data_IF_694265169670
#
_entry.id   IF_694265169670
#
_cell.length_a   1.000
_cell.length_b   1.000
_cell.length_c   1.000
_cell.angle_alpha   90.00
_cell.angle_beta   90.00
_cell.angle_gamma   90.00
#
_symmetry.space_group_name_H-M   'P 1'
#
loop_
_entity.id
_entity.type
_entity.pdbx_description
1 polymer ?
#
# COMPACT_ATOMS: atom_id res chain seq x y z
N UNK A 1 1.29 16.50 -64.92
CA UNK A 1 1.55 15.75 -64.39
C UNK A 1 0.24 14.98 -63.06
N UNK A 2 -0.21 14.10 -63.65
CA UNK A 2 -2.00 14.32 -62.88
C UNK A 2 -1.60 14.08 -61.18
N UNK A 3 -2.39 14.07 -60.88
CA UNK A 3 -3.29 13.94 -59.42
C UNK A 3 -3.64 12.40 -59.75
N UNK A 4 -3.36 11.73 -58.48
CA UNK A 4 -4.24 10.57 -58.14
C UNK A 4 -4.70 10.46 -56.33
N UNK A 5 -5.87 10.62 -56.54
CA UNK A 5 -6.81 10.66 -55.43
C UNK A 5 -6.78 9.37 -54.40
N UNK A 6 -7.42 9.68 -53.11
CA UNK A 6 -8.15 8.38 -52.01
C UNK A 6 -8.70 6.99 -52.52
N UNK A 7 -7.85 6.20 -51.92
CA UNK A 7 -8.47 5.07 -51.91
C UNK A 7 -9.69 4.32 -50.85
N UNK A 8 -10.91 4.46 -51.12
CA UNK A 8 -12.24 4.04 -50.79
C UNK A 8 -12.05 2.56 -50.01
N UNK A 9 -12.67 2.63 -49.20
CA UNK A 9 -13.19 0.92 -48.61
C UNK A 9 -14.57 1.03 -48.33
N UNK A 10 -15.41 0.32 -49.02
CA UNK A 10 -16.66 0.21 -49.31
C UNK A 10 -16.78 -0.94 -48.29
N UNK A 11 -17.63 -0.78 -47.70
CA UNK A 11 -18.61 -2.34 -47.17
C UNK A 11 -19.43 -2.97 -48.66
N UNK A 12 -19.20 -3.99 -48.64
CA UNK A 12 -20.97 -5.11 -49.18
C UNK A 12 -20.64 -6.80 -48.68
N UNK A 13 -21.71 -6.92 -48.05
CA UNK A 13 -22.48 -8.09 -48.30
C UNK A 13 -21.58 -9.91 -48.36
N UNK A 14 -22.24 -10.64 -48.02
CA UNK A 14 -23.38 -11.60 -48.36
C UNK A 14 -23.71 -12.72 -47.76
N UNK A 15 -25.58 -12.48 -47.06
CA UNK A 15 -25.49 -14.19 -46.75
C UNK A 15 -25.79 -15.20 -47.76
N UNK A 16 -25.81 -16.44 -46.98
CA UNK A 16 -27.19 -17.69 -47.31
C UNK A 16 -26.59 -18.68 -46.82
N UNK A 17 -27.26 -19.46 -45.68
CA UNK A 17 -28.07 -20.24 -45.31
C UNK A 17 -28.27 -21.79 -46.05
N UNK A 18 -29.31 -22.14 -45.22
CA UNK A 18 -29.95 -23.48 -45.44
C UNK A 18 -29.17 -24.90 -45.19
N UNK A 19 -29.90 -25.72 -44.37
CA UNK A 19 -30.00 -27.37 -44.03
C UNK A 19 -30.65 -27.49 -43.22
N UNK A 20 -31.77 -27.93 -43.25
CA UNK A 20 -32.91 -28.84 -42.42
C UNK A 20 -32.58 -30.30 -42.33
N UNK A 21 -33.26 -31.74 -41.53
CA UNK A 21 -34.12 -31.50 -40.99
C UNK A 21 -34.71 -31.84 -39.40
N UNK A 22 -36.23 -31.86 -39.43
CA UNK A 22 -37.13 -32.48 -38.47
C UNK A 22 -37.11 -33.77 -38.57
N UNK A 23 -37.10 -33.96 -36.93
CA UNK A 23 -38.22 -35.17 -36.57
C UNK A 23 -39.21 -35.32 -35.38
N UNK A 24 -40.12 -35.63 -35.72
CA UNK A 24 -41.60 -35.72 -35.15
C UNK A 24 -41.55 -36.64 -33.92
N UNK A 25 -42.67 -36.34 -32.96
CA UNK A 25 -42.90 -37.24 -31.84
C UNK A 25 -43.70 -36.73 -30.18
N UNK A 26 -44.81 -36.57 -30.85
CA UNK A 26 -45.13 -36.32 -29.76
C UNK A 26 -45.44 -37.23 -28.68
N UNK A 27 -46.57 -37.03 -27.33
CA UNK A 27 -47.02 -37.91 -26.39
C UNK A 27 -47.19 -37.42 -24.91
N UNK A 28 -48.00 -36.63 -24.63
CA UNK A 28 -48.80 -37.93 -22.94
C UNK A 28 -47.48 -36.83 -22.17
N UNK A 29 -48.33 -36.08 -21.01
CA UNK A 29 -48.35 -36.09 -19.45
C UNK A 29 -49.35 -36.10 -18.86
N UNK A 30 -49.23 -37.56 -18.09
CA UNK A 30 -50.06 -38.69 -17.06
C UNK A 30 -49.85 -37.97 -16.09
N UNK A 31 -51.09 -37.50 -15.48
CA UNK A 31 -52.07 -36.87 -14.35
C UNK A 31 -50.69 -36.83 -13.21
N UNK A 32 -51.32 -35.79 -11.83
CA UNK A 32 -50.96 -36.22 -10.47
C UNK A 32 -51.28 -37.42 -9.92
N UNK A 33 -50.60 -38.48 -8.98
CA UNK A 33 -50.69 -39.26 -8.47
C UNK A 33 -50.85 -38.39 -6.69
N UNK A 34 -51.45 -38.79 -5.91
CA UNK A 34 -51.66 -38.08 -4.36
C UNK A 34 -50.45 -38.33 -3.59
N UNK A 35 -49.98 -37.62 -3.07
CA UNK A 35 -48.85 -38.33 -2.49
C UNK A 35 -49.78 -38.44 -0.90
N UNK A 36 -49.04 -39.79 -0.58
CA UNK A 36 -49.78 -40.50 0.54
C UNK A 36 -49.46 -40.04 2.00
N UNK A 37 -50.60 -39.53 2.82
CA UNK A 37 -50.07 -39.39 3.73
C UNK A 37 -49.68 -40.34 4.91
N UNK A 38 -48.32 -40.34 5.25
CA UNK A 38 -47.64 -41.08 6.49
C UNK A 38 -48.19 -40.65 8.11
N UNK A 39 -48.70 -41.41 8.09
CA UNK A 39 -49.29 -41.36 9.76
C UNK A 39 -47.63 -41.30 10.55
N UNK A 40 -47.28 -41.01 11.55
CA UNK A 40 -46.43 -40.82 12.18
C UNK A 40 -46.15 -41.95 13.20
N UNK A 41 -45.53 -42.63 13.39
CA UNK A 41 -44.90 -43.92 14.19
C UNK A 41 -44.57 -43.33 15.61
N UNK A 42 -45.80 -43.58 16.92
CA UNK A 42 -45.10 -43.32 18.20
C UNK A 42 -44.46 -43.83 18.57
N UNK A 43 -43.37 -43.81 19.36
CA UNK A 43 -42.41 -44.18 20.35
C UNK A 43 -41.13 -44.60 20.17
N UNK A 44 -39.99 -44.22 19.96
CA UNK A 44 -38.66 -44.25 19.81
C UNK A 44 -37.98 -43.36 20.05
N UNK A 45 -37.44 -43.95 21.39
CA UNK A 45 -36.48 -43.00 22.26
C UNK A 45 -35.13 -42.52 21.65
N UNK A 46 -34.63 -41.28 21.16
CA UNK A 46 -33.30 -40.30 20.53
C UNK A 46 -31.91 -40.85 21.42
N UNK A 47 -30.95 -41.34 20.68
CA UNK A 47 -30.07 -41.38 21.27
C UNK A 47 -29.74 -39.93 22.13
N UNK A 48 -28.85 -39.94 22.93
CA UNK A 48 -28.81 -39.18 24.22
C UNK A 48 -27.48 -38.27 23.90
N UNK A 49 -26.95 -37.87 22.73
CA UNK A 49 -25.71 -37.36 22.49
C UNK A 49 -25.88 -36.39 21.04
N UNK A 50 -26.81 -35.97 21.02
CA UNK A 50 -26.90 -34.95 19.69
C UNK A 50 -26.92 -33.26 20.95
N UNK A 51 -26.35 -32.68 20.73
CA UNK A 51 -26.52 -31.17 20.98
C UNK A 51 -28.15 -30.46 20.36
N UNK A 52 -29.09 -30.38 21.44
CA UNK A 52 -30.26 -30.01 20.87
C UNK A 52 -29.94 -28.55 20.14
N UNK A 53 -30.45 -28.36 18.88
CA UNK A 53 -30.53 -27.07 18.46
C UNK A 53 -31.11 -26.54 18.90
N UNK A 54 -31.30 -25.09 18.84
CA UNK A 54 -32.06 -23.80 19.75
C UNK A 54 -33.76 -24.44 19.07
N UNK A 55 -34.81 -23.97 19.63
CA UNK A 55 -36.67 -24.42 19.38
C UNK A 55 -36.35 -23.57 18.44
N UNK A 56 -37.37 -23.87 17.90
CA UNK A 56 -38.61 -22.54 16.65
C UNK A 56 -38.17 -20.76 17.42
N UNK A 57 -38.34 -20.72 18.22
CA UNK A 57 -38.30 -19.38 19.02
C UNK A 57 -36.94 -18.76 19.13
N UNK A 58 -36.26 -19.65 19.55
CA UNK A 58 -34.88 -19.07 19.90
C UNK A 58 -33.98 -19.20 18.96
N UNK A 59 -34.33 -19.31 17.41
CA UNK A 59 -33.51 -18.86 16.47
C UNK A 59 -33.33 -17.58 15.96
N UNK A 60 -32.00 -17.10 15.82
CA UNK A 60 -31.96 -16.27 15.97
C UNK A 60 -32.74 -15.11 14.24
N UNK A 61 -33.25 -14.69 14.77
CA UNK A 61 -33.85 -13.63 13.75
C UNK A 61 -33.19 -12.70 13.00
N UNK A 62 -33.22 -12.40 11.70
CA UNK A 62 -32.29 -11.47 11.23
C UNK A 62 -33.31 -10.25 11.39
N UNK A 63 -32.74 -9.29 11.88
CA UNK A 63 -33.48 -7.73 12.02
C UNK A 63 -33.04 -7.00 10.82
N UNK A 64 -33.89 -6.42 10.77
CA UNK A 64 -33.63 -4.67 9.55
C UNK A 64 -34.47 -4.98 8.39
N UNK A 65 -34.41 -3.45 7.94
CA UNK A 65 -35.43 -3.27 7.00
C UNK A 65 -34.31 -3.85 5.40
N UNK A 66 -35.50 -4.34 4.89
CA UNK A 66 -35.30 -5.35 3.47
C UNK A 66 -35.72 -4.16 2.34
N UNK A 67 -34.66 -3.62 1.45
CA UNK A 67 -35.20 -2.98 0.27
C UNK A 67 -36.56 -3.49 -0.52
N UNK A 68 -36.91 -3.03 -1.96
CA UNK A 68 -37.96 -3.67 -2.65
C UNK A 68 -37.63 -4.88 -3.48
N UNK A 69 -36.13 -4.88 -3.36
CA UNK A 69 -35.83 -6.47 -4.23
C UNK A 69 -35.54 -7.08 -2.63
N UNK A 70 -35.85 -7.52 -1.63
CA UNK A 70 -35.57 -8.36 -0.67
C UNK A 70 -34.43 -8.29 0.07
N UNK A 71 -33.08 -7.27 -0.68
CA UNK A 71 -32.01 -7.39 -0.15
C UNK A 71 -31.75 -6.77 1.14
N UNK A 72 -30.70 -6.98 1.95
CA UNK A 72 -30.76 -6.15 3.50
C UNK A 72 -29.82 -5.37 2.98
N UNK A 73 -30.88 -4.01 3.33
CA UNK A 73 -29.41 -2.75 3.64
C UNK A 73 -28.85 -3.18 5.26
N UNK A 74 -26.95 -3.38 4.68
CA UNK A 74 -26.59 -2.76 5.88
C UNK A 74 -26.95 -1.42 6.23
N UNK A 75 -26.76 -0.68 7.71
CA UNK A 75 -26.48 0.62 7.88
C UNK A 75 -25.27 1.08 7.12
N UNK A 76 -25.56 1.92 6.03
CA UNK A 76 -25.06 2.80 5.27
C UNK A 76 -23.58 3.43 6.22
N UNK A 77 -22.45 2.64 6.79
CA UNK A 77 -21.37 3.32 7.28
C UNK A 77 -20.46 3.96 6.25
N UNK A 78 -21.08 5.17 5.86
CA UNK A 78 -19.92 6.29 5.14
C UNK A 78 -18.63 5.28 4.83
N UNK A 79 -17.85 6.48 3.94
CA UNK A 79 -16.26 5.84 3.79
C UNK A 79 -15.74 5.53 5.20
N UNK A 80 -14.90 4.53 5.49
CA UNK A 80 -14.07 3.98 6.47
C UNK A 80 -13.02 5.06 6.50
N UNK A 81 -13.02 6.15 8.00
CA UNK A 81 -11.75 7.12 7.95
C UNK A 81 -10.55 6.54 7.51
N UNK A 82 -10.08 6.88 6.98
CA UNK A 82 -8.64 6.60 6.03
C UNK A 82 -7.21 7.38 7.28
N UNK A 83 -6.28 7.03 7.24
CA UNK A 83 -5.43 7.54 7.90
C UNK A 83 -4.07 7.34 7.44
N UNK A 84 -2.99 8.39 7.94
CA UNK A 84 -1.95 8.29 7.15
C UNK A 84 -0.79 7.68 8.25
N UNK A 85 -0.05 6.45 7.70
CA UNK A 85 0.70 5.48 8.38
C UNK A 85 2.04 5.54 8.07
N UNK A 86 3.15 4.92 8.67
CA UNK A 86 4.33 4.84 8.30
C UNK A 86 5.37 4.00 8.99
N UNK A 87 5.19 2.83 7.55
CA UNK A 87 5.64 0.93 7.97
C UNK A 87 6.71 1.41 7.19
N UNK A 88 7.84 0.57 8.36
CA UNK A 88 9.09 -0.30 8.06
C UNK A 88 8.70 -1.12 7.99
N UNK A 89 10.19 -1.92 6.77
CA UNK A 89 10.16 -3.21 6.67
C UNK A 89 11.60 -3.13 6.45
N UNK A 90 11.88 -4.77 7.19
CA UNK A 90 13.68 -4.93 7.07
C UNK A 90 13.72 -6.26 6.59
N UNK A 91 14.32 -6.11 5.60
CA UNK A 91 14.63 -7.17 3.73
C UNK A 91 15.75 -7.40 3.96
N UNK A 92 16.00 -8.77 3.06
CA UNK A 92 17.70 -9.13 2.80
C UNK A 92 17.78 -7.63 1.63
N UNK A 93 19.08 -7.72 1.13
CA UNK A 93 19.63 -6.74 0.51
C UNK A 93 19.86 -7.71 -0.87
N UNK A 94 18.75 -8.21 -1.60
CA UNK A 94 19.19 -8.90 -2.53
C UNK A 94 18.25 -8.31 -3.87
N UNK A 95 19.30 -9.01 -5.04
CA UNK A 95 18.49 -8.26 -5.99
C UNK A 95 17.10 -8.71 -6.39
N UNK A 96 16.04 -7.46 -6.64
CA UNK A 96 14.38 -8.02 -7.26
C UNK A 96 13.66 -7.51 -6.20
N UNK A 97 14.37 -7.09 -4.53
CA UNK A 97 13.49 -7.10 -3.49
C UNK A 97 12.22 -5.70 -4.21
N UNK A 98 12.55 -4.88 -4.16
CA UNK A 98 12.06 -3.74 -3.89
C UNK A 98 11.12 -3.96 -5.46
N UNK A 99 11.09 -4.88 -6.73
CA UNK A 99 10.52 -4.81 -7.47
C UNK A 99 9.32 -6.04 -7.40
N UNK A 100 9.41 -6.57 -6.40
CA UNK A 100 8.72 -7.58 -5.69
C UNK A 100 8.01 -7.05 -4.27
N UNK A 101 8.55 -5.70 -3.89
CA UNK A 101 7.49 -4.98 -3.04
C UNK A 101 6.36 -4.10 -3.92
N UNK A 102 6.84 -3.43 -4.95
CA UNK A 102 6.36 -2.76 -5.77
C UNK A 102 5.81 -3.21 -6.71
N UNK A 103 5.36 -4.61 -6.62
CA UNK A 103 4.36 -5.55 -7.88
C UNK A 103 3.68 -5.55 -6.66
N UNK A 104 3.67 -5.83 -5.49
CA UNK A 104 2.72 -5.85 -4.49
C UNK A 104 1.90 -4.99 -4.14
N UNK A 105 2.20 -3.80 -4.13
CA UNK A 105 1.66 -2.22 -3.91
C UNK A 105 0.63 -2.18 -5.02
N UNK A 106 1.03 -2.31 -6.63
CA UNK A 106 0.62 -2.23 -7.44
C UNK A 106 -0.62 -3.01 -7.41
N UNK A 107 -0.68 -4.45 -7.80
CA UNK A 107 -1.91 -5.41 -7.37
C UNK A 107 -3.01 -4.94 -6.38
N UNK A 108 -2.34 -4.58 -5.11
CA UNK A 108 -3.31 -4.17 -3.80
C UNK A 108 -3.51 -2.67 -4.07
N UNK A 109 -3.45 -1.95 -4.88
CA UNK A 109 -3.88 -0.72 -5.16
C UNK A 109 -4.22 0.29 -4.01
N UNK A 110 -2.58 0.02 -3.12
CA UNK A 110 -2.43 0.60 -1.90
C UNK A 110 -2.02 2.14 -2.23
N UNK A 111 -2.79 3.11 -1.72
CA UNK A 111 -2.28 4.57 -2.17
C UNK A 111 -1.09 4.87 -0.95
N UNK A 112 0.20 4.69 -1.86
CA UNK A 112 1.72 4.95 -1.97
C UNK A 112 1.67 6.36 -1.98
N UNK A 113 1.97 7.04 -0.52
CA UNK A 113 2.95 8.49 -0.74
C UNK A 113 3.95 8.89 -1.00
N UNK A 114 5.10 7.36 -0.22
CA UNK A 114 6.52 7.44 -0.44
C UNK A 114 6.81 6.34 -0.09
N UNK A 115 7.75 5.84 -0.58
CA UNK A 115 8.73 4.45 -0.53
C UNK A 115 10.23 5.09 -0.79
N UNK A 116 11.08 4.96 0.50
CA UNK A 116 12.17 4.90 0.68
C UNK A 116 12.96 3.52 0.37
N UNK A 117 14.16 3.37 0.14
CA UNK A 117 14.89 1.86 0.45
C UNK A 117 16.69 2.32 0.66
N UNK A 118 17.22 1.81 1.96
CA UNK A 118 18.74 2.16 1.94
C UNK A 118 19.26 1.04 3.38
N UNK A 119 20.84 0.82 2.75
CA UNK A 119 20.90 -0.51 3.64
C UNK A 119 20.95 -0.36 5.02
N UNK A 120 21.05 -0.66 6.34
CA UNK A 120 20.84 -0.82 7.33
C UNK A 120 22.57 -0.72 7.44
N UNK A 121 22.68 -0.95 9.38
CA UNK A 121 23.74 -1.37 10.05
C UNK A 121 24.26 -2.93 9.89
N UNK A 122 23.54 -3.63 9.32
CA UNK A 122 23.50 -5.05 9.56
C UNK A 122 23.82 -5.09 7.59
N UNK A 123 24.85 -6.26 7.88
CA UNK A 123 25.45 -6.01 6.31
C UNK A 123 24.43 -7.17 5.45
N UNK A 124 24.27 -7.02 3.68
CA UNK A 124 23.22 -7.81 3.41
C UNK A 124 21.39 -7.36 3.83
N UNK A 125 20.98 -6.19 4.65
CA UNK A 125 20.23 -6.03 5.00
C UNK A 125 19.80 -4.83 4.77
N UNK A 126 18.51 -4.46 4.25
CA UNK A 126 18.17 -2.98 3.61
C UNK A 126 16.49 -2.47 4.48
N UNK A 127 16.30 -1.41 4.41
CA UNK A 127 15.37 -1.09 5.56
C UNK A 127 14.46 -0.47 4.26
N UNK A 128 13.20 -0.98 4.13
CA UNK A 128 12.29 -0.42 3.49
C UNK A 128 11.26 1.08 4.19
N UNK A 129 11.29 2.16 4.09
CA UNK A 129 10.36 2.73 4.86
C UNK A 129 9.02 3.30 3.54
N UNK A 130 7.78 2.81 3.77
CA UNK A 130 6.76 3.36 3.44
C UNK A 130 5.60 4.43 3.64
N UNK A 131 5.53 5.31 3.38
CA UNK A 131 3.97 5.96 3.83
C UNK A 131 2.57 5.53 3.19
N UNK A 132 1.94 5.45 3.94
CA UNK A 132 0.61 5.17 3.13
C UNK A 132 -0.35 6.05 3.37
N UNK A 133 -1.37 5.79 2.97
CA UNK A 133 -3.18 6.81 3.79
C UNK A 133 -4.30 5.95 3.23
N UNK A 134 -4.28 4.94 4.02
CA UNK A 134 -5.52 3.65 4.10
C UNK A 134 -6.44 3.41 5.59
N UNK A 135 -7.53 2.74 5.10
CA UNK A 135 -8.14 2.17 6.77
C UNK A 135 -7.57 1.78 7.32
N UNK A 136 -7.65 1.40 8.63
CA UNK A 136 -7.04 0.95 9.71
C UNK A 136 -6.91 -0.93 8.73
N UNK A 137 -7.97 -1.39 8.58
CA UNK A 137 -7.61 -3.02 7.50
C UNK A 137 -7.02 -2.70 6.84
N UNK A 138 -7.00 -1.59 6.14
CA UNK A 138 -5.94 -1.19 5.01
C UNK A 138 -4.73 -1.21 4.93
N UNK A 139 -3.92 -0.85 6.38
CA UNK A 139 -2.79 -0.53 6.63
C UNK A 139 -2.07 -1.98 7.31
N UNK A 140 -3.27 -2.05 8.18
CA UNK A 140 -3.07 -3.91 8.54
C UNK A 140 -3.01 -4.75 7.65
N UNK A 141 -3.69 -4.89 6.31
CA UNK A 141 -3.36 -5.51 4.96
C UNK A 141 -2.31 -5.21 4.22
N UNK A 142 -1.88 -4.30 4.53
CA UNK A 142 -0.33 -3.75 3.95
C UNK A 142 0.90 -4.02 4.66
N UNK A 143 0.74 -4.07 5.60
CA UNK A 143 1.68 -5.08 6.56
C UNK A 143 1.78 -6.62 6.73
N UNK A 144 0.63 -6.88 6.69
CA UNK A 144 0.27 -8.04 6.37
C UNK A 144 0.72 -9.08 4.80
N UNK A 145 0.62 -8.10 3.95
CA UNK A 145 0.86 -8.40 2.56
C UNK A 145 2.64 -8.41 2.70
N UNK A 146 3.37 -7.29 2.94
CA UNK A 146 4.45 -6.74 3.29
C UNK A 146 5.34 -8.46 4.05
N UNK A 147 4.94 -8.53 4.87
CA UNK A 147 5.56 -9.91 5.49
C UNK A 147 4.95 -11.19 5.13
N UNK A 148 4.59 -11.38 4.00
CA UNK A 148 4.38 -12.40 3.44
C UNK A 148 5.18 -12.45 1.72
N UNK A 149 6.39 -11.42 1.99
CA UNK A 149 7.26 -11.60 0.92
C UNK A 149 8.28 -12.20 1.40
N UNK A 150 9.07 -13.65 0.62
CA UNK A 150 10.25 -14.09 1.27
C UNK A 150 11.74 -13.36 1.17
N UNK A 151 11.66 -11.86 1.02
CA UNK A 151 12.52 -11.01 0.97
C UNK A 151 12.62 -10.70 2.80
N UNK A 152 11.81 -10.51 2.97
CA UNK A 152 11.09 -9.43 4.22
C UNK A 152 11.36 -10.42 5.33
N UNK A 153 11.97 -10.09 6.27
CA UNK A 153 12.21 -10.35 7.69
C UNK A 153 11.58 -9.76 8.74
N UNK A 154 11.04 -8.57 8.90
CA UNK A 154 10.25 -7.90 9.86
C UNK A 154 9.78 -7.01 9.37
N UNK A 155 8.54 -6.68 9.67
CA UNK A 155 7.34 -5.46 9.49
C UNK A 155 7.00 -4.84 10.43
N UNK A 156 7.35 -3.85 10.76
CA UNK A 156 6.48 -2.84 11.71
C UNK A 156 6.03 -1.51 11.31
N UNK A 157 4.73 -1.27 12.18
CA UNK A 157 4.40 0.53 11.81
C UNK A 157 4.81 1.53 13.12
N UNK A 158 5.17 2.68 12.44
CA UNK A 158 6.02 3.51 13.10
C UNK A 158 5.16 4.19 13.85
N UNK A 159 5.52 4.49 15.74
CA UNK A 159 4.73 5.58 16.21
C UNK A 159 5.08 6.67 15.44
N UNK A 160 3.47 7.77 16.40
CA UNK A 160 3.27 8.85 15.81
C UNK A 160 4.63 10.40 16.12
N UNK A 161 5.44 9.52 17.26
CA UNK A 161 6.24 10.23 17.57
C UNK A 161 8.10 9.85 17.08
N UNK A 162 7.75 9.21 15.87
CA UNK A 162 9.04 8.86 15.48
C UNK A 162 9.73 9.97 14.48
N UNK A 163 10.90 9.22 14.61
CA UNK A 163 12.05 10.72 13.74
C UNK A 163 12.04 10.27 11.94
N UNK A 164 11.26 11.19 11.67
CA UNK A 164 11.28 11.05 10.47
C UNK A 164 11.66 12.44 9.37
N UNK A 165 12.52 12.16 8.42
CA UNK A 165 12.94 13.02 7.42
C UNK A 165 13.00 13.03 6.28
N UNK A 166 13.21 14.11 5.09
CA UNK A 166 12.54 13.79 4.03
C UNK A 166 13.95 15.16 3.30
N UNK A 167 14.82 14.26 2.40
CA UNK A 167 15.62 15.23 1.70
C UNK A 167 15.31 15.73 0.09
N UNK A 168 15.16 17.25 0.18
CA UNK A 168 15.04 17.84 -1.40
C UNK A 168 16.00 18.27 -1.83
N UNK A 169 16.86 18.07 -3.44
CA UNK A 169 17.20 19.29 -4.49
C UNK A 169 16.61 19.93 -5.35
N UNK A 170 16.06 21.30 -5.02
CA UNK A 170 16.04 21.91 -6.08
C UNK A 170 17.21 23.23 -6.63
N UNK A 171 16.67 22.73 -7.87
CA UNK A 171 17.42 23.59 -8.91
C UNK A 171 16.59 24.61 -9.51
N UNK A 172 16.86 26.15 -9.22
CA UNK A 172 16.00 27.35 -9.71
C UNK A 172 16.57 28.19 -10.46
N UNK A 173 15.83 29.41 -11.34
CA UNK A 173 17.12 30.51 -11.99
C UNK A 173 17.95 30.95 -10.92
N UNK A 174 18.79 31.07 -11.58
CA UNK A 174 19.91 32.10 -10.80
C UNK A 174 19.69 33.57 -11.15
N UNK A 175 18.41 33.61 -11.51
CA UNK A 175 18.01 35.78 -11.35
C UNK A 175 18.63 36.64 -10.21
N UNK A 176 17.85 35.53 -9.11
CA UNK A 176 18.29 36.79 -8.00
C UNK A 176 18.72 35.69 -6.71
N UNK A 177 20.09 35.46 -6.77
CA UNK A 177 21.05 34.34 -5.85
C UNK A 177 21.42 35.06 -4.59
N UNK A 178 20.71 35.92 -4.17
CA UNK A 178 20.73 37.22 -2.60
C UNK A 178 18.99 36.22 -1.80
N UNK A 179 17.98 36.53 -2.51
CA UNK A 179 17.43 36.14 -2.37
C UNK A 179 16.95 34.12 -2.25
N UNK A 180 17.67 34.09 -3.31
CA UNK A 180 17.18 32.39 -3.47
C UNK A 180 18.43 31.75 -1.89
N UNK A 181 19.40 32.48 -1.70
CA UNK A 181 20.13 31.87 -0.66
C UNK A 181 19.59 32.59 0.62
N UNK A 182 18.69 33.43 1.27
CA UNK A 182 17.61 33.99 1.64
C UNK A 182 16.71 32.90 2.50
N UNK A 183 16.35 32.87 1.36
CA UNK A 183 15.06 31.78 1.33
C UNK A 183 15.78 30.23 2.31
N UNK A 184 16.99 29.61 1.35
CA UNK A 184 17.78 28.59 1.67
C UNK A 184 17.56 28.44 3.23
N UNK A 185 18.15 29.87 3.70
CA UNK A 185 18.61 29.85 4.97
C UNK A 185 17.44 30.08 5.91
N UNK A 186 16.48 29.98 5.58
CA UNK A 186 15.04 30.06 6.03
C UNK A 186 14.90 28.66 6.42
N UNK A 187 15.16 27.54 5.85
CA UNK A 187 15.03 26.37 6.07
C UNK A 187 15.67 25.88 5.94
N UNK A 188 17.09 26.47 6.99
CA UNK A 188 18.60 25.33 7.34
C UNK A 188 19.02 24.77 6.27
N UNK A 189 18.79 25.46 5.18
CA UNK A 189 18.81 24.35 3.96
C UNK A 189 20.61 24.67 3.31
N UNK A 190 21.27 24.32 2.35
CA UNK A 190 22.49 24.23 1.88
C UNK A 190 22.41 24.88 0.30
N UNK A 191 23.34 25.74 -0.29
CA UNK A 191 23.96 25.84 -1.66
C UNK A 191 24.26 25.06 -1.77
N UNK A 192 24.57 24.24 -2.98
CA UNK A 192 25.33 23.23 -3.19
C UNK A 192 25.91 23.96 -4.75
N UNK A 193 25.21 24.41 -5.15
CA UNK A 193 25.83 24.91 -6.87
C UNK A 193 24.94 26.21 -6.86
N UNK A 194 26.18 27.14 -7.27
CA UNK A 194 25.82 28.45 -7.96
C UNK A 194 26.37 29.38 -9.39
N UNK A 195 25.54 29.26 -10.63
CA UNK A 195 25.63 29.21 -11.58
C UNK A 195 25.58 30.59 -11.85
N UNK A 196 26.23 31.18 -13.06
CA UNK A 196 25.27 32.35 -13.63
C UNK A 196 24.09 32.18 -14.15
N UNK A 197 23.16 30.72 -14.07
CA UNK A 197 21.92 30.69 -14.51
C UNK A 197 21.06 30.01 -13.77
N UNK A 198 21.82 29.38 -12.73
CA UNK A 198 20.88 28.27 -11.91
C UNK A 198 21.49 28.04 -10.58
N UNK A 199 20.62 27.85 -10.16
CA UNK A 199 21.10 27.61 -8.27
C UNK A 199 20.53 26.72 -8.12
N UNK A 200 21.40 25.40 -7.59
CA UNK A 200 20.67 24.38 -6.53
C UNK A 200 21.12 24.22 -5.37
N UNK A 201 20.01 24.03 -4.78
CA UNK A 201 20.05 23.89 -2.84
C UNK A 201 19.72 22.93 -2.47
N UNK A 202 19.50 22.51 -0.78
CA UNK A 202 19.60 21.18 -0.72
C UNK A 202 19.11 21.64 1.07
N UNK A 203 17.51 20.93 0.68
CA UNK A 203 16.65 21.14 1.89
C UNK A 203 16.24 19.99 2.23
N UNK A 204 16.57 19.71 3.72
CA UNK A 204 15.99 18.55 4.80
C UNK A 204 15.25 18.89 5.78
N UNK A 205 14.04 18.75 5.95
CA UNK A 205 13.25 18.19 7.24
C UNK A 205 12.52 17.26 6.99
N UNK A 206 10.47 17.63 7.95
CA UNK A 206 9.37 16.96 7.44
C UNK A 206 9.28 17.00 6.37
N UNK A 207 7.93 16.05 5.67
CA UNK A 207 7.43 16.52 4.69
C UNK A 207 6.95 17.83 4.51
N UNK A 208 5.70 18.18 5.95
CA UNK A 208 5.36 19.73 5.52
C UNK A 208 6.11 21.12 5.24
N UNK A 209 7.46 20.85 5.66
CA UNK A 209 8.65 21.57 5.46
C UNK A 209 8.99 21.59 4.34
N UNK A 210 9.58 20.29 3.76
CA UNK A 210 9.31 20.46 2.11
C UNK A 210 8.74 20.91 1.40
N UNK A 211 7.40 20.92 1.80
CA UNK A 211 6.28 21.42 0.71
C UNK A 211 6.26 22.66 0.90
N UNK A 212 6.48 23.46 2.33
CA UNK A 212 6.62 24.72 2.34
C UNK A 212 7.52 25.63 1.49
N UNK A 213 8.75 24.75 1.28
CA UNK A 213 10.33 25.28 1.03
C UNK A 213 10.02 24.79 -0.48
N UNK A 214 9.48 23.86 -1.04
CA UNK A 214 9.01 24.30 -2.59
C UNK A 214 8.31 24.94 -2.60
N UNK A 215 6.88 25.32 -2.32
CA UNK A 215 6.19 26.60 -2.57
C UNK A 215 7.10 27.58 -2.61
N UNK A 216 7.65 27.88 -1.58
CA UNK A 216 8.53 29.52 -1.47
C UNK A 216 9.48 29.11 -2.65
N UNK A 217 9.97 28.44 -3.02
CA UNK A 217 10.77 28.68 -4.00
C UNK A 217 10.30 28.88 -5.34
N UNK A 218 8.91 28.43 -5.63
CA UNK A 218 8.47 28.32 -6.81
C UNK A 218 8.47 30.09 -7.84
N UNK A 219 8.59 30.96 -6.83
CA UNK A 219 8.66 32.31 -6.95
C UNK A 219 9.95 32.51 -8.13
N UNK A 220 11.35 31.71 -7.61
CA UNK A 220 12.46 32.07 -8.69
C UNK A 220 12.21 30.98 -9.68
N UNK A 221 11.13 30.49 -9.96
CA UNK A 221 10.94 29.89 -11.11
C UNK A 221 11.80 28.43 -10.96
N UNK A 222 11.59 27.13 -10.46
CA UNK A 222 11.82 25.78 -10.30
C UNK A 222 11.92 25.00 -11.73
N UNK A 223 13.24 24.93 -11.73
CA UNK A 223 13.73 24.16 -12.86
C UNK A 223 13.65 22.50 -12.82
N UNK A 224 13.80 21.97 -12.16
CA UNK A 224 13.93 20.65 -11.30
C UNK A 224 14.07 20.53 -10.22
N UNK A 225 13.18 19.36 -9.81
CA UNK A 225 12.76 19.08 -7.88
C UNK A 225 13.78 17.31 -8.08
N UNK A 226 14.28 16.99 -7.05
CA UNK A 226 14.52 15.44 -6.76
C UNK A 226 14.53 15.35 -5.14
N UNK A 227 13.05 14.83 -4.84
CA UNK A 227 13.12 14.65 -3.86
C UNK A 227 13.14 12.86 -3.77
N UNK A 228 13.78 12.65 -1.76
CA UNK A 228 14.08 11.30 -1.63
C UNK A 228 12.94 10.32 -1.37
N UNK A 229 11.99 11.17 -0.72
CA UNK A 229 10.81 10.01 -0.02
C UNK A 229 11.17 10.52 1.40
N UNK A 230 10.11 9.88 2.06
CA UNK A 230 10.28 10.26 3.64
C UNK A 230 11.37 9.04 4.20
N UNK A 231 12.12 9.27 4.81
CA UNK A 231 12.73 7.94 5.67
C UNK A 231 12.82 8.13 7.36
N UNK A 232 12.43 7.55 8.07
CA UNK A 232 11.99 7.27 9.41
C UNK A 232 12.73 6.27 10.01
N UNK A 233 12.94 6.49 11.67
CA UNK A 233 13.12 5.72 12.75
C UNK A 233 12.31 5.86 13.70
N UNK A 234 11.96 4.71 14.69
CA UNK A 234 11.87 4.96 15.57
C UNK A 234 11.90 5.97 16.97
N UNK A 235 11.59 6.34 17.52
CA UNK A 235 12.68 7.42 18.31
C UNK A 235 13.20 7.01 20.25
N UNK A 236 14.63 7.02 20.12
CA UNK A 236 14.82 6.47 21.43
C UNK A 236 15.17 4.75 21.50
N UNK A 237 15.13 4.37 22.31
CA UNK A 237 15.85 2.78 22.21
C UNK A 237 15.01 1.59 21.65
N UNK A 238 13.76 2.20 21.00
CA UNK A 238 12.58 1.53 20.28
C UNK A 238 13.27 0.96 19.23
N UNK A 239 12.87 0.04 18.95
CA UNK A 239 13.52 -0.90 17.65
C UNK A 239 12.64 -0.62 16.07
N UNK A 240 13.40 0.11 15.65
CA UNK A 240 12.35 0.07 14.62
C UNK A 240 11.32 -0.38 13.47
N UNK A 241 11.98 -1.59 13.63
CA UNK A 241 11.34 -3.05 13.53
C UNK A 241 11.26 -4.18 14.18
N UNK A 242 10.59 -5.08 14.15
CA UNK A 242 10.16 -5.96 15.76
C UNK A 242 11.65 -7.21 15.11
N UNK A 243 12.64 -6.91 16.43
CA UNK A 243 14.06 -8.27 16.06
C UNK A 243 14.92 -7.62 15.42
N UNK A 244 14.69 -6.45 15.47
CA UNK A 244 16.01 -5.72 14.82
C UNK A 244 17.33 -5.37 15.91
N UNK A 245 18.57 -6.01 16.35
CA UNK A 245 19.18 -5.66 17.32
C UNK A 245 19.68 -4.28 16.99
N UNK A 246 20.56 -3.38 17.85
CA UNK A 246 20.71 -2.47 17.17
C UNK A 246 22.34 -2.88 17.07
N UNK A 247 22.56 -2.39 15.98
CA UNK A 247 24.08 -2.32 15.09
C UNK A 247 25.40 -2.26 15.77
N UNK A 248 26.01 -3.12 16.37
CA UNK A 248 26.99 -2.92 17.74
C UNK A 248 27.62 -2.16 17.21
N UNK A 249 27.50 -0.98 18.33
CA UNK A 249 28.88 0.04 18.14
C UNK A 249 30.07 -0.31 18.67
N UNK A 250 30.99 -0.24 17.69
CA UNK A 250 32.49 0.29 17.80
C UNK A 250 33.31 -0.82 19.34
N UNK A 251 33.81 -2.03 19.30
CA UNK A 251 34.62 -2.24 19.41
C UNK A 251 34.29 -2.74 21.18
N UNK A 252 34.94 -4.27 21.94
CA UNK A 252 35.27 -4.24 22.34
C UNK A 252 36.35 -3.01 22.83
N UNK A 253 35.85 -2.19 24.14
CA UNK A 253 37.23 -1.77 24.64
C UNK A 253 38.04 -2.80 25.49
N UNK A 254 38.78 -3.41 24.83
CA UNK A 254 40.27 -4.00 25.54
C UNK A 254 40.48 -3.14 26.93
N UNK A 255 39.70 -3.29 27.64
CA UNK A 255 40.27 -2.85 29.21
C UNK A 255 41.40 -3.72 29.30
N UNK A 256 42.32 -3.65 28.90
CA UNK A 256 43.76 -4.17 28.87
C UNK A 256 44.65 -3.11 28.79
N UNK A 257 45.52 -2.74 29.77
CA UNK A 257 47.12 -2.12 29.98
C UNK A 257 47.02 -0.91 29.87
N UNK A 258 46.70 0.08 30.81
CA UNK A 258 47.36 0.93 31.02
C UNK A 258 48.71 0.49 32.10
N UNK A 259 49.98 -0.19 31.29
CA UNK A 259 50.81 -0.16 31.87
C UNK A 259 51.54 1.07 32.23
N UNK A 260 51.73 1.72 33.83
CA UNK A 260 52.31 2.77 34.20
C UNK A 260 54.04 2.33 33.78
N UNK A 261 53.74 3.00 33.25
CA UNK A 261 55.50 3.78 33.09
C UNK A 261 55.81 5.21 33.61
N UNK A 262 56.48 5.31 35.14
CA UNK A 262 57.00 5.99 35.29
C UNK A 262 58.34 6.24 35.27
N UNK A 263 59.06 6.84 34.37
CA UNK A 263 60.45 7.86 34.88
C UNK A 263 60.21 9.10 34.48
#
# INVERSE_FOLDING_TARGET
>A
MSERTEGDRSEEETERSAGAPTTDGGTDHPAESPVAEHARPAGGDAPETGLAGPTPDERPHPTGRRDEHGVRKEPDHGPEPTRRATVSALVEDEPGVLARAAGLFRRRQFNIESLTVGPTTVEGHSRITLVVEETEAGIEQAKKQLAKLTPVIAVGELSGDAVAAELVLLKVRGEEPDKVHAITSMYDGQTLDAGPRTITVQITGDENTIDDAIDAFDQFGIIEIARTGQTALERGDSPTTPGEEPGHSAGETDDDEFTNYDD
#
